data_IF_068394094055
#
_entry.id   IF_068394094055
#
_cell.length_a   1.000
_cell.length_b   1.000
_cell.length_c   1.000
_cell.angle_alpha   90.00
_cell.angle_beta   90.00
_cell.angle_gamma   90.00
#
_symmetry.space_group_name_H-M   'P 1'
#
loop_
_entity.id
_entity.type
_entity.pdbx_description
1 polymer ?
#
# COMPACT_ATOMS: atom_id res chain seq x y z
N UNK A 1 45.90 31.55 48.69
CA UNK A 1 44.88 32.37 48.43
C UNK A 1 43.62 31.34 48.30
N UNK A 2 42.99 32.06 48.93
CA UNK A 2 41.26 31.30 49.16
C UNK A 2 41.31 30.02 50.29
N UNK A 3 41.43 30.45 51.78
CA UNK A 3 40.86 29.93 52.62
C UNK A 3 39.52 30.63 52.96
N UNK A 4 38.32 31.37 52.03
CA UNK A 4 37.40 32.19 52.38
C UNK A 4 36.29 30.99 52.78
N UNK A 5 36.08 31.48 54.17
CA UNK A 5 35.44 30.92 55.25
C UNK A 5 33.95 30.84 54.77
N UNK A 6 33.78 29.14 54.77
CA UNK A 6 31.77 29.13 54.19
C UNK A 6 31.22 29.31 55.10
N UNK A 7 31.29 29.78 56.12
CA UNK A 7 30.59 30.27 57.60
C UNK A 7 29.76 32.04 57.04
N UNK A 8 30.79 32.42 56.39
CA UNK A 8 30.58 33.88 56.18
C UNK A 8 29.89 34.33 54.43
N UNK A 9 30.05 32.88 54.18
CA UNK A 9 29.26 33.26 52.99
C UNK A 9 27.76 32.80 53.16
N UNK A 10 27.29 32.05 53.67
CA UNK A 10 26.07 31.19 53.97
C UNK A 10 25.10 32.77 55.22
N UNK A 11 25.71 33.29 56.25
CA UNK A 11 25.60 35.06 56.80
C UNK A 11 25.27 36.19 55.71
N UNK A 12 26.15 35.92 54.67
CA UNK A 12 25.87 36.73 53.85
C UNK A 12 24.39 36.76 52.77
N UNK A 13 24.47 35.39 52.50
CA UNK A 13 23.32 35.15 52.09
C UNK A 13 21.54 35.22 52.44
N UNK A 14 21.80 35.03 54.11
CA UNK A 14 20.95 35.19 54.68
C UNK A 14 20.79 36.68 55.33
N UNK A 15 21.82 37.60 55.03
CA UNK A 15 21.53 38.98 54.86
C UNK A 15 21.07 39.55 53.82
N UNK A 16 21.22 39.18 53.01
CA UNK A 16 20.80 40.22 51.64
C UNK A 16 18.83 40.03 51.76
N UNK A 17 18.55 40.96 51.41
CA UNK A 17 16.77 41.29 51.79
C UNK A 17 16.49 40.56 50.53
N UNK A 18 16.20 39.04 50.84
CA UNK A 18 14.94 38.54 49.16
C UNK A 18 13.90 39.33 49.66
N UNK A 19 14.00 40.25 47.89
CA UNK A 19 13.22 40.67 47.63
C UNK A 19 11.93 39.66 47.00
N UNK A 20 11.09 39.30 47.88
CA UNK A 20 10.28 38.37 47.40
C UNK A 20 9.15 39.69 46.58
N UNK A 21 9.63 40.10 45.42
CA UNK A 21 7.93 40.22 45.20
C UNK A 21 7.41 39.39 44.47
N UNK A 22 6.12 39.19 45.12
CA UNK A 22 5.35 38.16 44.33
C UNK A 22 5.50 37.48 43.24
N UNK A 23 5.92 36.39 43.31
CA UNK A 23 6.10 35.40 41.53
C UNK A 23 4.69 35.23 41.69
N UNK A 24 3.49 35.81 40.92
CA UNK A 24 2.56 35.50 40.38
C UNK A 24 2.41 34.31 39.90
N UNK A 25 2.21 33.62 40.81
CA UNK A 25 2.03 31.74 40.48
C UNK A 25 0.63 31.73 40.29
N UNK A 26 0.06 32.52 38.95
CA UNK A 26 -0.96 32.14 38.44
C UNK A 26 -0.28 30.37 37.71
N UNK A 27 -0.95 29.53 38.70
CA UNK A 27 -1.51 28.29 38.18
C UNK A 27 -1.72 28.52 37.10
N UNK A 28 -1.62 28.39 35.97
CA UNK A 28 -2.24 28.10 34.22
C UNK A 28 -3.30 27.19 34.97
N UNK A 29 -4.50 27.28 35.64
CA UNK A 29 -5.18 26.43 35.81
C UNK A 29 -6.12 26.13 34.74
N UNK A 30 -5.92 25.04 34.06
CA UNK A 30 -6.30 24.24 33.13
C UNK A 30 -8.31 24.44 33.70
N UNK A 31 -8.78 25.44 33.10
CA UNK A 31 -10.21 25.20 33.59
C UNK A 31 -10.84 23.66 32.99
N UNK A 32 -11.42 22.72 33.81
CA UNK A 32 -12.05 21.68 33.36
C UNK A 32 -12.96 21.85 32.05
N UNK A 33 -13.82 22.82 31.96
CA UNK A 33 -14.21 23.68 30.83
C UNK A 33 -13.76 23.35 29.76
N UNK A 34 -12.26 23.63 29.63
CA UNK A 34 -11.45 23.99 28.82
C UNK A 34 -11.06 22.12 28.22
N UNK A 35 -10.74 21.83 29.77
CA UNK A 35 -10.40 20.14 29.24
C UNK A 35 -11.86 19.51 28.38
N UNK A 36 -13.09 19.41 28.72
CA UNK A 36 -14.48 19.35 28.44
C UNK A 36 -14.70 19.45 26.91
N UNK A 37 -14.14 21.02 26.97
CA UNK A 37 -14.13 21.29 25.65
C UNK A 37 -13.21 20.71 24.29
N UNK A 38 -12.20 20.67 24.94
CA UNK A 38 -11.12 19.50 23.81
C UNK A 38 -11.21 18.27 23.78
N UNK A 39 -12.18 17.53 24.63
CA UNK A 39 -12.53 16.14 24.35
C UNK A 39 -13.42 16.50 23.80
N UNK A 40 -14.33 17.10 23.49
CA UNK A 40 -15.31 17.02 22.50
C UNK A 40 -15.18 17.67 21.38
N UNK A 41 -14.23 18.78 21.20
CA UNK A 41 -13.41 19.10 19.40
C UNK A 41 -12.63 17.25 19.65
N UNK A 42 -12.43 16.85 20.17
CA UNK A 42 -11.31 15.80 19.70
C UNK A 42 -12.10 14.51 18.97
N UNK A 43 -13.40 14.25 20.08
CA UNK A 43 -14.24 13.45 19.43
C UNK A 43 -15.05 13.69 18.42
N UNK A 44 -15.15 15.23 18.24
CA UNK A 44 -16.22 14.90 16.73
C UNK A 44 -15.08 15.38 15.40
N UNK A 45 -14.02 15.35 15.68
CA UNK A 45 -12.89 15.20 14.96
C UNK A 45 -12.77 13.45 14.66
N UNK A 46 -12.61 12.94 15.52
CA UNK A 46 -12.54 11.29 15.70
C UNK A 46 -13.89 11.09 14.72
N UNK A 47 -15.09 11.20 14.95
CA UNK A 47 -16.60 11.54 14.38
C UNK A 47 -16.22 11.82 12.54
N UNK A 48 -15.86 13.10 12.29
CA UNK A 48 -15.65 13.46 10.83
C UNK A 48 -14.41 12.64 10.14
N UNK A 49 -13.34 11.92 11.05
CA UNK A 49 -12.16 11.12 10.38
C UNK A 49 -13.29 9.69 9.94
N UNK A 50 -13.90 9.68 10.45
CA UNK A 50 -14.60 8.30 10.73
C UNK A 50 -16.05 7.94 9.33
N UNK A 51 -16.10 9.26 9.37
CA UNK A 51 -17.10 9.84 8.10
C UNK A 51 -16.26 9.92 6.58
N UNK A 52 -14.92 9.77 6.83
CA UNK A 52 -14.16 9.81 5.35
C UNK A 52 -14.97 8.53 4.75
N UNK A 53 -15.15 8.89 3.72
CA UNK A 53 -15.56 7.87 2.38
C UNK A 53 -14.48 6.73 1.47
N UNK A 54 -14.56 5.60 1.88
CA UNK A 54 -14.04 4.60 1.29
C UNK A 54 -13.56 5.04 -0.14
N UNK A 55 -14.58 5.83 -0.91
CA UNK A 55 -14.07 7.03 -2.32
C UNK A 55 -13.13 7.26 -2.62
N UNK A 56 -13.00 8.57 -1.35
CA UNK A 56 -11.94 9.31 -1.35
C UNK A 56 -10.52 8.85 -0.98
N UNK A 57 -10.78 7.95 -0.64
CA UNK A 57 -9.40 6.97 0.23
C UNK A 57 -9.16 6.29 -1.27
N UNK A 58 -10.32 6.23 -2.42
CA UNK A 58 -9.72 5.48 -3.55
C UNK A 58 -8.98 6.35 -4.35
N UNK A 59 -9.77 7.64 -4.17
CA UNK A 59 -8.87 8.78 -5.58
C UNK A 59 -8.09 9.44 -5.02
N UNK A 60 -7.09 9.26 -3.52
CA UNK A 60 -5.97 9.27 -3.31
C UNK A 60 -5.03 7.90 -3.67
N UNK A 61 -5.83 6.76 -3.76
CA UNK A 61 -4.82 5.84 -4.64
C UNK A 61 -4.57 5.74 -5.72
N UNK A 62 -5.17 6.20 -6.46
CA UNK A 62 -5.55 6.39 -7.68
C UNK A 62 -4.48 7.57 -8.44
N UNK A 63 -4.51 8.30 -7.38
CA UNK A 63 -3.31 9.74 -7.89
C UNK A 63 -1.83 8.99 -7.33
N UNK A 64 -1.78 8.33 -6.61
CA UNK A 64 -0.44 7.44 -5.97
C UNK A 64 -0.03 6.56 -6.62
N UNK A 65 -0.75 5.51 -7.50
CA UNK A 65 -0.48 4.98 -8.44
C UNK A 65 0.32 5.64 -10.51
N UNK A 66 -0.46 7.22 -10.38
CA UNK A 66 0.15 7.89 -11.38
C UNK A 66 1.53 8.43 -11.42
N UNK A 67 1.83 8.20 -9.71
CA UNK A 67 3.59 9.16 -9.48
C UNK A 67 4.08 7.91 -9.04
N UNK A 68 3.54 6.36 -8.77
CA UNK A 68 4.42 5.32 -8.49
C UNK A 68 4.32 4.01 -9.12
N UNK A 69 4.70 3.49 -10.89
CA UNK A 69 4.54 2.17 -11.77
C UNK A 69 4.31 1.38 -10.31
N UNK A 70 5.49 1.22 -9.69
CA UNK A 70 5.45 -0.33 -9.21
C UNK A 70 4.40 -0.67 -8.05
N UNK A 71 4.01 0.87 -7.20
CA UNK A 71 2.64 0.53 -6.67
C UNK A 71 1.52 -0.16 -7.51
N UNK A 72 1.17 0.70 -8.21
CA UNK A 72 0.00 0.42 -9.67
C UNK A 72 0.27 -1.25 -9.75
N UNK A 73 1.42 -1.72 -10.47
CA UNK A 73 1.47 -2.95 -10.43
C UNK A 73 0.94 -3.91 -9.33
N UNK A 74 1.53 -3.61 -7.94
CA UNK A 74 1.57 -4.35 -7.02
C UNK A 74 -0.27 -4.53 -6.70
N UNK A 75 -0.47 -3.30 -6.75
CA UNK A 75 -2.16 -3.31 -6.48
C UNK A 75 -2.82 -3.72 -7.18
N UNK A 76 -2.51 -4.07 -9.36
CA UNK A 76 -3.46 -5.03 -10.06
C UNK A 76 -2.97 -6.11 -9.52
N UNK A 77 -1.96 -6.92 -8.99
CA UNK A 77 -1.37 -8.04 -9.26
C UNK A 77 -2.71 -8.39 -7.07
N UNK A 78 -2.89 -7.85 -6.96
CA UNK A 78 -3.38 -8.19 -5.46
C UNK A 78 -4.89 -7.92 -5.68
N UNK A 79 -5.53 -6.91 -6.64
CA UNK A 79 -7.15 -6.94 -7.26
C UNK A 79 -7.75 -7.38 -8.02
N UNK A 80 -6.99 -7.57 -8.97
CA UNK A 80 -7.64 -8.30 -10.47
C UNK A 80 -7.51 -10.05 -10.00
N UNK A 81 -7.30 -10.29 -8.98
CA UNK A 81 -7.14 -12.32 -8.87
C UNK A 81 -8.77 -11.98 -7.92
N UNK A 82 -8.95 -10.96 -7.04
CA UNK A 82 -9.63 -10.83 -6.38
C UNK A 82 -11.16 -10.87 -7.51
N UNK A 83 -11.32 -9.50 -8.13
CA UNK A 83 -12.52 -9.16 -8.78
C UNK A 83 -12.48 -10.30 -9.67
N UNK A 84 -11.59 -11.44 -9.73
CA UNK A 84 -12.07 -12.34 -10.99
C UNK A 84 -12.47 -13.85 -10.26
N UNK A 85 -12.38 -13.79 -8.97
CA UNK A 85 -12.57 -14.82 -7.99
C UNK A 85 -14.65 -14.30 -7.57
N UNK A 86 -15.22 -13.54 -7.89
CA UNK A 86 -16.49 -12.47 -7.58
C UNK A 86 -17.09 -13.08 -8.84
N UNK A 87 -16.33 -13.14 -10.10
CA UNK A 87 -17.20 -13.43 -11.72
C UNK A 87 -17.70 -14.36 -11.60
N UNK A 88 -18.95 -14.51 -11.81
CA UNK A 88 -19.85 -16.20 -12.06
C UNK A 88 -19.09 -16.84 -13.93
N UNK A 89 -18.34 -17.76 -13.86
CA UNK A 89 -18.66 -18.84 -14.77
C UNK A 89 -18.94 -18.19 -16.10
N UNK A 90 -20.19 -17.83 -16.21
CA UNK A 90 -20.14 -17.63 -17.50
C UNK A 90 -19.64 -16.11 -17.80
N UNK A 91 -19.41 -15.20 -16.73
CA UNK A 91 -18.70 -13.87 -17.08
C UNK A 91 -17.63 -13.94 -16.83
N UNK A 92 -16.69 -15.38 -16.34
CA UNK A 92 -15.08 -15.49 -16.72
C UNK A 92 -15.10 -16.52 -17.67
N UNK A 93 -16.11 -16.54 -18.49
CA UNK A 93 -15.89 -17.46 -20.00
C UNK A 93 -15.87 -16.50 -21.03
N UNK A 94 -16.65 -15.61 -20.96
CA UNK A 94 -16.66 -14.70 -21.62
C UNK A 94 -15.80 -13.42 -21.55
N UNK A 95 -15.11 -12.76 -20.71
CA UNK A 95 -13.67 -12.12 -20.63
C UNK A 95 -12.42 -13.22 -20.64
N UNK A 96 -12.60 -14.47 -21.06
CA UNK A 96 -10.99 -15.35 -21.26
C UNK A 96 -11.57 -15.02 -23.02
N UNK A 97 -12.66 -14.80 -23.44
CA UNK A 97 -12.31 -15.08 -24.76
C UNK A 97 -11.79 -13.51 -25.29
N UNK A 98 -11.83 -12.78 -24.24
CA UNK A 98 -11.44 -11.19 -24.79
C UNK A 98 -9.95 -11.15 -24.79
N UNK A 99 -9.97 -11.72 -23.02
CA UNK A 99 -8.49 -11.83 -22.61
C UNK A 99 -7.12 -12.05 -23.73
N UNK A 100 -7.36 -13.17 -24.06
CA UNK A 100 -6.43 -13.67 -25.00
C UNK A 100 -6.16 -12.97 -26.42
N UNK A 101 -7.36 -12.23 -26.95
CA UNK A 101 -7.18 -11.64 -28.42
C UNK A 101 -6.39 -9.88 -27.64
N UNK A 102 -6.58 -9.76 -26.55
CA UNK A 102 -6.34 -8.19 -25.72
C UNK A 102 -4.64 -8.81 -25.49
N UNK A 103 -4.37 -9.63 -25.04
CA UNK A 103 -3.03 -9.88 -25.02
C UNK A 103 -1.80 -10.17 -25.99
N UNK A 104 -2.64 -10.85 -27.22
CA UNK A 104 -1.65 -10.64 -28.35
C UNK A 104 -1.63 -9.80 -28.76
N UNK A 105 -2.12 -8.76 -28.78
CA UNK A 105 -2.52 -6.94 -29.62
C UNK A 105 -1.50 -6.21 -29.68
N UNK A 106 -1.32 -5.80 -30.78
CA UNK A 106 -0.35 -4.82 -31.18
C UNK A 106 -0.49 -3.32 -30.09
N UNK A 107 -1.56 -3.68 -28.79
CA UNK A 107 -1.26 -2.47 -28.36
C UNK A 107 0.12 -2.12 -27.60
N UNK A 108 -0.03 -3.10 -26.85
CA UNK A 108 1.40 -3.82 -25.99
C UNK A 108 2.86 -3.41 -26.52
N UNK A 109 2.93 -3.15 -27.89
CA UNK A 109 4.09 -2.99 -28.38
C UNK A 109 4.99 -2.15 -27.92
N UNK A 110 4.24 -0.80 -27.88
CA UNK A 110 5.28 0.45 -27.52
C UNK A 110 5.73 0.60 -26.04
N UNK A 111 5.19 -0.32 -25.01
CA UNK A 111 5.63 -0.42 -23.61
C UNK A 111 6.13 -2.01 -23.50
N UNK A 112 6.33 -2.77 -23.96
CA UNK A 112 7.76 -3.67 -23.88
C UNK A 112 8.42 -3.18 -22.94
N UNK A 113 9.36 -2.18 -23.58
CA UNK A 113 10.77 -2.55 -22.68
C UNK A 113 10.55 -0.95 -21.70
N UNK A 114 9.30 -0.96 -21.26
CA UNK A 114 9.04 -0.23 -20.20
C UNK A 114 9.25 -0.87 -18.70
N UNK A 115 9.91 -0.93 -18.13
CA UNK A 115 9.53 -1.05 -16.12
C UNK A 115 9.20 -0.86 -15.21
N UNK A 116 8.09 -1.54 -14.65
CA UNK A 116 7.28 -2.18 -15.04
C UNK A 116 6.34 -2.26 -16.13
N UNK A 117 6.50 -3.82 -16.90
CA UNK A 117 5.88 -3.77 -18.26
C UNK A 117 4.55 -4.43 -17.83
N UNK A 118 3.48 -3.34 -18.32
CA UNK A 118 1.97 -3.51 -17.86
C UNK A 118 1.30 -4.92 -18.66
N UNK A 119 2.04 -5.28 -19.83
CA UNK A 119 1.46 -6.97 -20.16
C UNK A 119 2.17 -7.66 -19.42
N UNK A 120 3.52 -7.85 -18.78
CA UNK A 120 4.23 -8.69 -17.61
C UNK A 120 3.06 -8.90 -16.66
N UNK A 121 2.77 -7.60 -16.11
CA UNK A 121 1.75 -7.17 -14.94
C UNK A 121 0.48 -7.84 -15.00
N UNK A 122 -0.50 -7.65 -15.99
CA UNK A 122 -1.26 -8.31 -16.70
C UNK A 122 -1.10 -9.81 -16.84
N UNK A 123 -0.15 -9.86 -17.77
CA UNK A 123 -0.13 -11.50 -17.50
C UNK A 123 0.19 -12.29 -15.87
N UNK A 124 0.85 -11.67 -15.40
CA UNK A 124 1.42 -12.48 -13.84
C UNK A 124 0.08 -12.38 -12.88
N UNK A 125 -0.98 -11.38 -13.50
CA UNK A 125 -2.18 -11.52 -12.29
C UNK A 125 -2.86 -12.46 -12.73
N UNK A 126 -3.39 -12.95 -14.42
CA UNK A 126 -3.71 -13.69 -14.72
C UNK A 126 -3.26 -15.53 -14.08
N UNK A 127 -1.97 -15.48 -13.87
CA UNK A 127 -1.53 -17.02 -13.19
C UNK A 127 -1.88 -16.66 -11.78
N UNK A 128 -2.60 -15.67 -11.33
CA UNK A 128 -2.69 -15.58 -9.58
C UNK A 128 -4.21 -16.03 -9.37
N UNK A 129 -4.84 -15.87 -10.73
CA UNK A 129 -6.26 -15.90 -10.76
C UNK A 129 -6.71 -17.66 -10.30
N UNK A 130 -7.93 -17.49 -9.34
CA UNK A 130 -8.46 -19.14 -8.89
C UNK A 130 -10.04 -18.94 -9.30
N UNK A 131 -10.30 -19.44 -10.53
CA UNK A 131 -9.72 -20.84 -11.04
C UNK A 131 -9.16 -19.98 -11.69
N UNK A 132 -7.95 -20.78 -12.55
CA UNK A 132 -6.92 -20.58 -13.21
C UNK A 132 -7.36 -20.34 -14.84
N UNK A 133 -7.04 -19.17 -15.55
CA UNK A 133 -7.09 -18.55 -16.96
C UNK A 133 -6.17 -19.73 -17.73
N UNK A 134 -7.23 -20.38 -18.45
CA UNK A 134 -6.19 -21.37 -19.45
C UNK A 134 -5.64 -20.81 -20.87
N UNK A 135 -4.24 -20.24 -20.79
CA UNK A 135 -3.97 -20.31 -21.78
C UNK A 135 -2.85 -20.82 -22.59
N UNK A 136 -3.40 -20.85 -23.61
CA UNK A 136 -2.78 -22.26 -25.28
C UNK A 136 -0.87 -21.68 -24.86
N UNK A 137 -0.09 -22.66 -24.67
CA UNK A 137 1.47 -22.95 -24.73
C UNK A 137 1.52 -22.27 -25.59
N UNK A 138 1.34 -22.22 -27.08
CA UNK A 138 1.66 -21.43 -28.30
C UNK A 138 1.27 -19.89 -28.31
N UNK A 139 0.71 -19.27 -27.45
CA UNK A 139 0.42 -18.17 -27.32
C UNK A 139 1.38 -17.54 -25.83
N UNK A 140 2.03 -18.09 -24.81
CA UNK A 140 2.49 -18.00 -23.79
C UNK A 140 4.19 -18.33 -24.97
N UNK A 141 4.15 -18.65 -25.64
CA UNK A 141 5.75 -19.09 -26.42
C UNK A 141 6.03 -17.58 -27.30
N UNK A 142 4.45 -17.00 -28.18
CA UNK A 142 4.39 -15.66 -28.21
C UNK A 142 4.77 -14.56 -27.26
N UNK A 143 4.19 -14.49 -26.45
CA UNK A 143 3.88 -13.44 -25.35
C UNK A 143 5.71 -13.38 -25.08
N UNK A 144 6.28 -14.56 -24.65
CA UNK A 144 7.92 -14.64 -24.16
C UNK A 144 8.83 -13.66 -25.19
N UNK A 145 8.57 -14.17 -26.56
CA UNK A 145 9.21 -13.73 -27.56
C UNK A 145 8.90 -12.20 -28.22
N UNK A 146 7.77 -11.59 -28.16
CA UNK A 146 7.11 -10.41 -28.45
C UNK A 146 7.59 -9.70 -27.39
N UNK A 147 7.43 -9.86 -26.05
CA UNK A 147 7.17 -8.58 -24.55
C UNK A 147 8.64 -9.10 -23.99
N UNK A 148 9.26 -9.83 -24.03
CA UNK A 148 10.20 -10.22 -22.92
C UNK A 148 10.00 -10.70 -21.73
N UNK A 149 8.89 -11.44 -21.67
CA UNK A 149 8.36 -12.41 -20.70
C UNK A 149 8.72 -13.64 -20.71
N UNK A 150 9.99 -13.59 -21.13
CA UNK A 150 10.27 -15.35 -21.52
C UNK A 150 10.78 -16.31 -20.03
N UNK A 151 10.96 -15.24 -18.72
CA UNK A 151 11.08 -15.80 -17.35
C UNK A 151 9.76 -16.27 -16.93
N UNK A 152 8.39 -15.61 -16.98
CA UNK A 152 7.48 -15.54 -16.62
C UNK A 152 6.70 -17.01 -17.59
N UNK A 153 7.22 -17.05 -18.60
CA UNK A 153 6.74 -17.78 -19.74
C UNK A 153 7.01 -19.56 -19.82
N UNK A 154 8.27 -19.12 -19.28
CA UNK A 154 8.93 -20.56 -19.08
C UNK A 154 8.54 -21.24 -17.59
N UNK A 155 8.57 -20.25 -16.69
CA UNK A 155 7.58 -20.86 -15.51
C UNK A 155 6.10 -21.56 -15.67
N UNK A 156 5.47 -20.53 -16.02
CA UNK A 156 4.02 -21.12 -16.10
C UNK A 156 3.84 -22.74 -16.92
N UNK A 157 5.04 -22.10 -18.12
CA UNK A 157 4.66 -23.71 -18.89
C UNK A 157 5.37 -25.09 -17.98
N UNK A 158 6.40 -24.75 -17.28
CA UNK A 158 6.97 -25.84 -16.32
C UNK A 158 6.02 -26.13 -15.35
N UNK A 159 5.17 -25.48 -14.70
CA UNK A 159 4.09 -25.55 -14.05
C UNK A 159 2.80 -26.29 -14.59
N UNK A 160 2.16 -25.97 -16.02
CA UNK A 160 1.70 -26.72 -16.49
C UNK A 160 1.82 -28.10 -16.95
N UNK A 161 3.55 -28.30 -17.00
CA UNK A 161 4.27 -29.72 -17.22
C UNK A 161 3.68 -30.62 -15.95
N UNK A 162 4.10 -29.62 -14.77
CA UNK A 162 3.73 -30.76 -14.07
C UNK A 162 2.56 -30.95 -13.48
N UNK A 163 1.59 -30.21 -13.55
CA UNK A 163 -0.23 -30.64 -13.38
C UNK A 163 -0.41 -31.45 -14.50
N UNK A 164 -0.11 -31.55 -15.57
CA UNK A 164 -0.36 -33.19 -16.61
C UNK A 164 0.13 -34.06 -15.98
N UNK A 165 1.33 -34.11 -15.79
CA UNK A 165 2.40 -35.21 -14.86
C UNK A 165 1.52 -35.78 -14.00
N UNK A 166 1.46 -34.86 -12.62
CA UNK A 166 0.25 -35.23 -11.42
C UNK A 166 -1.10 -35.85 -11.62
N UNK A 167 -2.22 -35.80 -12.86
CA UNK A 167 -2.92 -35.53 -13.19
C UNK A 167 -2.68 -37.20 -13.96
N UNK A 168 -1.58 -36.98 -14.54
CA UNK A 168 -1.22 -38.62 -15.52
C UNK A 168 -0.93 -39.70 -14.70
N UNK A 169 -0.63 -39.33 -13.32
CA UNK A 169 -0.14 -40.42 -12.22
C UNK A 169 -1.84 -40.69 -11.01
N UNK A 170 -2.71 -40.24 -11.15
CA UNK A 170 -3.92 -40.31 -10.19
C UNK A 170 -4.85 -41.46 -11.24
N UNK A 171 -4.51 -41.00 -12.63
CA UNK A 171 -5.81 -42.36 -13.52
C UNK A 171 -5.28 -43.52 -13.60
#
# INVERSE_FOLDING_TARGET
INTADSAKRDEFLLSLPIKTEPVDEQEEKVSPEGIENLVNEQAALLDDARKKRLGNFLECVIQLCHMDTNLAEKLWLELFPRMWSILSDRQRTSLSGEILPFLVSGAHVCQKDIHPSALSTIFEALSLCNPPLQVKPAVMAYLGKAHNLWHRVTLGLEQMVAEQVNQASQN
#
